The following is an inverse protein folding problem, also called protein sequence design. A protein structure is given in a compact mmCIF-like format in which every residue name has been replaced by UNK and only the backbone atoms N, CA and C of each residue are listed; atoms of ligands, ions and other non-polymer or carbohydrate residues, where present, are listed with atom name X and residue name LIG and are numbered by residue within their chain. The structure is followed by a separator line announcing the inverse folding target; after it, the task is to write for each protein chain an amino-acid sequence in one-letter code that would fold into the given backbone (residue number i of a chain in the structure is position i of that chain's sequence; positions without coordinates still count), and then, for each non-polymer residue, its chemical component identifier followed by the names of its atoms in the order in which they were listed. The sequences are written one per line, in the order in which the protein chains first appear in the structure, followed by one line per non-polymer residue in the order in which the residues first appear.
data_IF_486137866184
#
_entry.id   IF_486137866184
#
_cell.length_a   1.000
_cell.length_b   1.000
_cell.length_c   1.000
_cell.angle_alpha   90.00
_cell.angle_beta   90.00
_cell.angle_gamma   90.00
#
_symmetry.space_group_name_H-M   'P 1'
#
loop_
_entity.id
_entity.type
_entity.pdbx_description
1 polymer ?
#
# COMPACT_ATOMS: atom_id res chain seq x y z
N UNK A 1 -11.39 -14.17 -6.99
CA UNK A 1 -12.20 -13.62 -8.08
C UNK A 1 -13.59 -13.52 -7.71
N UNK A 2 -14.31 -12.44 -8.02
CA UNK A 2 -15.50 -12.61 -7.70
C UNK A 2 -16.15 -14.19 -7.67
N UNK A 3 -15.88 -14.31 -8.34
CA UNK A 3 -16.75 -16.27 -8.27
C UNK A 3 -16.55 -16.94 -6.84
N UNK A 4 -15.35 -16.87 -6.40
CA UNK A 4 -14.60 -17.04 -5.11
C UNK A 4 -15.55 -16.52 -4.14
N UNK A 5 -15.84 -14.92 -4.12
CA UNK A 5 -16.40 -14.39 -3.13
C UNK A 5 -17.90 -14.93 -2.91
N UNK A 6 -18.72 -14.88 -3.75
CA UNK A 6 -19.98 -15.45 -4.20
C UNK A 6 -19.85 -16.99 -3.46
N UNK A 7 -18.86 -17.93 -3.66
CA UNK A 7 -19.01 -19.08 -2.95
C UNK A 7 -18.95 -19.10 -1.39
N UNK A 8 -18.01 -18.08 -1.05
CA UNK A 8 -17.85 -17.79 0.34
C UNK A 8 -19.04 -17.60 0.78
N UNK A 9 -19.91 -16.54 0.45
CA UNK A 9 -20.49 -15.60 1.22
C UNK A 9 -21.77 -16.63 0.64
N UNK A 10 -22.38 -17.79 -0.30
CA UNK A 10 -23.52 -18.21 -0.13
C UNK A 10 -23.14 -19.74 0.94
N UNK A 11 -21.48 -20.28 1.67
CA UNK A 11 -21.59 -20.95 2.44
C UNK A 11 -22.42 -20.26 3.79
N UNK A 12 -22.83 -19.64 4.17
CA UNK A 12 -23.95 -18.77 5.24
C UNK A 12 -22.85 -18.24 6.41
N UNK A 13 -21.44 -18.81 6.10
CA UNK A 13 -20.46 -18.65 7.15
C UNK A 13 -20.33 -17.45 7.48
N UNK A 14 -20.04 -16.55 8.57
CA UNK A 14 -19.30 -15.43 8.90
C UNK A 14 -18.03 -15.12 8.49
N UNK A 15 -17.95 -14.02 7.53
CA UNK A 15 -16.55 -13.40 6.76
C UNK A 15 -16.15 -12.54 7.60
N UNK A 16 -15.12 -12.42 7.46
CA UNK A 16 -14.08 -11.29 8.43
C UNK A 16 -12.89 -10.86 7.12
N UNK A 17 -12.77 -9.73 6.09
CA UNK A 17 -12.07 -9.65 5.43
C UNK A 17 -11.11 -8.59 5.42
N UNK A 18 -9.61 -9.15 5.54
CA UNK A 18 -8.80 -8.32 5.38
C UNK A 18 -8.12 -7.41 4.44
N UNK A 19 -7.96 -5.98 4.41
CA UNK A 19 -7.65 -5.45 3.10
C UNK A 19 -6.71 -4.62 3.37
N UNK A 20 -5.63 -5.09 2.54
CA UNK A 20 -4.35 -4.63 2.29
C UNK A 20 -4.16 -3.65 0.96
N UNK A 21 -4.93 -3.23 0.74
CA UNK A 21 -5.09 -2.40 -0.79
C UNK A 21 -6.88 -2.21 -1.23
N UNK A 22 -6.48 -1.42 -1.83
CA UNK A 22 -8.25 -0.75 -2.59
C UNK A 22 -8.94 -1.54 -3.28
N UNK A 23 -9.12 -2.48 -3.63
CA UNK A 23 -9.56 -3.33 -4.76
C UNK A 23 -11.00 -3.94 -3.87
N UNK A 24 -10.98 -4.04 -2.89
CA UNK A 24 -12.45 -4.23 -2.19
C UNK A 24 -13.13 -3.21 -2.03
N UNK A 25 -12.67 -2.03 -1.73
CA UNK A 25 -13.38 -0.90 -1.90
C UNK A 25 -13.46 -0.09 -3.25
N UNK A 26 -13.01 -0.50 -4.68
CA UNK A 26 -13.24 -0.04 -5.57
C UNK A 26 -13.73 -1.32 -6.45
N UNK A 27 -13.64 -0.38 -7.84
CA UNK A 27 -14.17 -1.21 -8.78
C UNK A 27 -12.86 -2.08 -9.18
N UNK A 28 -11.97 -1.74 -9.89
CA UNK A 28 -10.97 -3.03 -10.20
C UNK A 28 -9.50 -2.31 -9.65
N UNK A 29 -9.39 -1.60 -9.24
CA UNK A 29 -7.87 -0.94 -8.36
C UNK A 29 -7.63 -1.38 -7.18
N UNK A 30 -6.07 -1.54 -7.30
CA UNK A 30 -5.77 -1.84 -5.61
C UNK A 30 -5.22 -0.55 -5.39
N UNK A 31 -4.76 0.31 -6.45
CA UNK A 31 -4.28 1.83 -6.13
C UNK A 31 -5.20 2.78 -6.78
N UNK A 32 -6.17 3.60 -6.06
CA UNK A 32 -6.89 4.68 -7.09
C UNK A 32 -6.14 5.67 -7.59
N UNK A 33 -4.92 6.11 -7.33
CA UNK A 33 -3.91 6.62 -7.99
C UNK A 33 -4.50 8.57 -7.81
N UNK A 34 -4.95 8.84 -7.27
CA UNK A 34 -5.85 10.06 -7.08
C UNK A 34 -7.55 10.32 -7.50
N UNK A 35 -7.69 8.98 -8.45
CA UNK A 35 -9.15 8.84 -8.75
C UNK A 35 -10.16 8.55 -7.35
N UNK A 36 -11.10 9.59 -7.11
CA UNK A 36 -12.66 9.53 -6.29
C UNK A 36 -13.43 8.72 -7.11
N UNK A 37 -13.48 8.48 -8.27
CA UNK A 37 -15.01 7.81 -8.38
C UNK A 37 -15.48 6.52 -7.79
N UNK A 38 -14.81 5.97 -7.15
CA UNK A 38 -15.38 4.85 -5.78
C UNK A 38 -16.22 5.26 -5.06
N UNK A 39 -16.41 6.36 -4.51
CA UNK A 39 -16.84 7.14 -3.41
C UNK A 39 -18.27 7.53 -3.76
N UNK A 40 -19.07 6.86 -4.86
CA UNK A 40 -20.17 6.99 -5.60
C UNK A 40 -20.13 5.53 -6.20
N UNK A 41 -19.92 5.74 -7.68
CA UNK A 41 -19.80 4.34 -8.51
C UNK A 41 -18.37 4.56 -9.51
N UNK A 42 -17.74 3.63 -9.44
CA UNK A 42 -16.82 3.53 -11.15
C UNK A 42 -17.57 3.84 -11.78
N UNK A 43 -16.54 4.23 -13.03
CA UNK A 43 -16.96 4.41 -14.50
C UNK A 43 -16.01 5.25 -15.01
N UNK A 44 -16.11 5.66 -16.02
CA UNK A 44 -15.10 6.58 -17.25
C UNK A 44 -13.75 6.04 -16.59
N UNK A 45 -13.37 4.88 -16.41
CA UNK A 45 -11.97 4.63 -15.64
C UNK A 45 -10.70 5.18 -16.11
N UNK A 46 -10.05 5.88 -15.67
CA UNK A 46 -9.11 6.99 -16.00
C UNK A 46 -7.69 5.64 -16.21
N UNK A 47 -8.05 4.59 -15.29
CA UNK A 47 -6.86 3.42 -15.63
C UNK A 47 -7.17 2.54 -16.92
N UNK A 48 -8.36 2.50 -17.73
CA UNK A 48 -8.49 1.90 -18.71
C UNK A 48 -8.06 2.42 -20.03
N UNK A 49 -7.83 1.62 -20.63
CA UNK A 49 -7.47 1.72 -22.41
C UNK A 49 -8.78 2.82 -22.76
N UNK A 50 -8.45 4.36 -23.27
CA UNK A 50 -9.35 5.16 -23.97
C UNK A 50 -10.54 5.97 -23.21
N UNK A 51 -9.15 5.88 -21.83
CA UNK A 51 -9.74 6.40 -20.79
C UNK A 51 -11.98 5.97 -20.43
N UNK A 52 -11.91 4.42 -20.43
CA UNK A 52 -12.76 3.71 -20.12
C UNK A 52 -14.23 4.64 -20.91
N UNK A 53 -15.37 3.74 -19.80
CA UNK A 53 -17.09 4.64 -20.79
C UNK A 53 -17.99 4.44 -19.27
N UNK A 54 -18.90 5.11 -18.97
CA UNK A 54 -19.90 4.92 -17.87
C UNK A 54 -20.55 3.37 -17.63
N UNK A 55 -20.07 2.86 -18.33
CA UNK A 55 -20.47 1.56 -18.40
C UNK A 55 -19.34 0.26 -18.68
N UNK A 56 -18.29 0.91 -18.12
CA UNK A 56 -17.04 -0.42 -18.71
C UNK A 56 -16.73 -1.31 -17.64
N UNK A 57 -15.71 -2.56 -17.54
CA UNK A 57 -15.29 -2.81 -16.61
C UNK A 57 -15.36 -2.51 -15.20
N UNK A 58 -14.71 -1.02 -14.67
CA UNK A 58 -14.78 -0.92 -13.46
C UNK A 58 -16.45 -0.60 -13.19
N UNK A 59 -17.05 0.25 -13.69
CA UNK A 59 -18.47 0.04 -13.22
C UNK A 59 -19.13 -1.56 -13.10
N UNK A 60 -19.01 -2.25 -13.86
CA UNK A 60 -19.36 -3.47 -14.00
C UNK A 60 -19.25 -4.11 -12.68
N UNK A 61 -17.99 -4.38 -12.37
CA UNK A 61 -17.39 -4.76 -11.34
C UNK A 61 -17.59 -3.61 -9.80
N UNK A 62 -17.52 -2.43 -10.06
CA UNK A 62 -18.57 -1.94 -8.76
C UNK A 62 -19.37 -2.29 -8.22
N UNK A 63 -20.64 -2.40 -9.29
CA UNK A 63 -22.08 -2.82 -9.13
C UNK A 63 -22.17 -4.67 -8.52
N UNK A 64 -21.38 -5.31 -9.22
CA UNK A 64 -21.21 -6.64 -8.82
C UNK A 64 -20.49 -6.82 -7.28
N UNK A 65 -19.69 -6.07 -7.10
CA UNK A 65 -19.55 -6.10 -5.54
C UNK A 65 -20.09 -5.49 -4.73
N UNK A 66 -21.29 -3.83 -4.93
CA UNK A 66 -21.96 -4.14 -3.97
C UNK A 66 -23.54 -5.00 -3.94
N UNK A 67 -23.36 -5.53 -4.54
CA UNK A 67 -25.01 -6.78 -4.66
C UNK A 67 -24.13 -7.89 -3.58
N UNK A 68 -22.99 -8.26 -4.15
CA UNK A 68 -22.09 -9.44 -2.91
C UNK A 68 -22.44 -9.21 -1.45
N UNK A 69 -21.64 -7.43 -1.41
CA UNK A 69 -21.55 -7.16 0.22
C UNK A 69 -22.33 -6.89 0.53
N UNK A 70 -23.80 -6.47 0.26
CA UNK A 70 -25.55 -6.20 0.57
C UNK A 70 -25.60 -7.53 0.85
N UNK A 71 -25.59 -8.75 0.74
CA UNK A 71 -26.07 -10.03 0.72
C UNK A 71 -24.96 -10.95 1.43
N UNK A 72 -24.20 -10.62 2.08
CA UNK A 72 -23.39 -11.15 2.84
C UNK A 72 -22.99 -10.57 4.05
N UNK A 73 -22.80 -11.63 4.91
CA UNK A 73 -22.24 -11.21 6.43
C UNK A 73 -20.98 -10.74 6.69
N UNK A 74 -20.56 -10.10 5.91
CA UNK A 74 -18.86 -9.68 5.80
C UNK A 74 -18.30 -8.40 7.02
N UNK A 75 -17.70 -8.80 7.59
CA UNK A 75 -16.81 -7.75 8.85
C UNK A 75 -15.32 -7.21 8.10
N UNK A 76 -15.27 -5.91 7.38
CA UNK A 76 -13.99 -5.65 6.95
C UNK A 76 -13.07 -5.18 7.90
N UNK A 77 -11.75 -5.46 7.64
CA UNK A 77 -10.91 -5.18 8.60
C UNK A 77 -9.44 -4.04 7.75
N UNK A 78 -9.08 -3.11 7.98
CA UNK A 78 -8.25 -2.45 7.25
C UNK A 78 -7.32 -2.30 8.10
N UNK A 79 -6.04 -2.38 7.34
CA UNK A 79 -4.51 -2.94 8.66
C UNK A 79 -4.07 -1.05 8.43
N UNK A 80 -4.67 -0.33 8.28
CA UNK A 80 -4.42 1.21 8.81
C UNK A 80 -5.41 2.38 8.53
N UNK A 81 -5.52 3.45 9.41
CA UNK A 81 -6.74 4.31 9.83
C UNK A 81 -6.54 5.02 8.26
N UNK A 82 -5.54 5.32 7.52
CA UNK A 82 -5.75 5.76 6.13
C UNK A 82 -6.53 4.47 5.37
N UNK A 83 -6.26 3.50 5.24
CA UNK A 83 -7.29 2.78 4.20
C UNK A 83 -8.88 2.80 4.59
N UNK A 84 -8.83 2.50 6.14
CA UNK A 84 -10.01 2.79 6.76
C UNK A 84 -10.93 3.85 6.26
N UNK A 85 -10.22 4.92 6.01
CA UNK A 85 -10.73 6.03 5.89
C UNK A 85 -11.07 5.98 4.46
N UNK A 86 -10.11 5.58 3.06
CA UNK A 86 -10.55 5.15 1.74
C UNK A 86 -12.04 4.91 2.12
N UNK A 87 -11.46 3.43 2.39
CA UNK A 87 -12.95 2.32 2.50
C UNK A 87 -14.14 2.88 3.08
N UNK A 88 -14.60 3.60 4.07
CA UNK A 88 -15.52 4.24 4.39
C UNK A 88 -16.31 5.47 3.43
N UNK A 89 -14.51 5.89 2.68
CA UNK A 89 -15.59 6.91 1.57
C UNK A 89 -16.42 6.12 0.39
N UNK A 90 -16.16 5.23 0.45
CA UNK A 90 -16.70 4.50 -0.89
C UNK A 90 -18.02 4.02 -0.88
N UNK A 91 -18.30 4.19 -1.97
CA UNK A 91 -19.98 3.88 -2.24
C UNK A 91 -20.16 2.05 -2.07
N UNK A 92 -19.55 1.58 -1.95
CA UNK A 92 -19.06 0.22 -2.21
C UNK A 92 -19.76 -0.32 -0.32
N UNK A 93 -19.54 0.07 0.49
CA UNK A 93 -18.94 0.36 2.12
C UNK A 93 -19.91 0.74 2.55
N UNK A 94 -21.08 1.69 2.04
CA UNK A 94 -22.45 1.93 2.45
C UNK A 94 -23.35 1.26 3.65
N UNK A 95 -23.13 1.51 4.95
CA UNK A 95 -24.04 0.33 5.85
C UNK A 95 -23.01 -1.01 6.04
N UNK A 96 -21.82 -0.90 5.66
CA UNK A 96 -20.56 -2.06 6.10
C UNK A 96 -20.51 -2.15 7.20
N UNK A 97 -19.74 -3.25 7.97
CA UNK A 97 -18.90 -2.83 8.92
C UNK A 97 -17.73 -2.52 8.76
N UNK A 98 -16.65 -1.74 9.14
CA UNK A 98 -15.56 -1.52 9.22
C UNK A 98 -14.36 -1.25 10.29
N UNK A 99 -13.37 -1.93 10.35
CA UNK A 99 -13.00 -1.73 11.73
C UNK A 99 -11.55 -1.89 11.40
N UNK A 100 -10.43 -0.70 11.69
CA UNK A 100 -9.31 -0.73 11.30
C UNK A 100 -8.53 -1.63 12.82
N UNK A 101 -7.56 -2.67 12.29
CA UNK A 101 -6.78 -3.67 12.66
C UNK A 101 -5.21 -3.84 12.04
N UNK A 102 -4.05 -2.67 12.90
CA UNK A 102 -2.76 -2.57 12.52
C UNK A 102 -2.64 -4.21 12.45
N UNK A 103 -1.61 -4.20 11.15
CA UNK A 103 -1.08 -5.78 10.91
C UNK A 103 -0.40 -5.86 12.45
N UNK A 104 -0.26 -7.23 12.95
CA UNK A 104 1.12 -7.61 13.87
C UNK A 104 1.91 -7.36 13.53
N UNK A 105 2.50 -7.13 14.71
CA UNK A 105 3.92 -7.42 14.55
C UNK A 105 4.80 -8.18 15.68
N UNK A 106 6.16 -8.99 15.52
CA UNK A 106 6.51 -9.53 16.86
C UNK A 106 7.44 -8.85 17.43
N UNK A 107 7.37 -8.05 18.81
CA UNK A 107 7.85 -7.42 19.12
C UNK A 107 9.37 -7.86 20.05
N UNK A 108 8.71 -9.05 20.13
CA UNK A 108 10.18 -9.57 20.76
C UNK A 108 11.59 -9.45 20.06
N UNK A 109 11.06 -9.67 18.74
CA UNK A 109 12.07 -9.87 17.09
C UNK A 109 12.16 -8.60 16.49
N UNK A 110 11.32 -7.65 16.96
CA UNK A 110 11.27 -6.31 16.19
C UNK A 110 11.74 -5.24 17.46
N UNK A 111 12.70 -5.22 18.13
CA UNK A 111 13.37 -4.28 19.22
C UNK A 111 14.05 -3.26 18.98
N UNK A 112 14.16 -2.27 19.54
CA UNK A 112 15.63 -1.80 19.75
C UNK A 112 17.09 -2.23 20.46
N UNK A 113 17.69 -2.70 19.67
CA UNK A 113 19.20 -3.21 19.76
C UNK A 113 20.19 -2.35 20.28
N UNK A 114 21.31 -3.01 20.30
CA UNK A 114 22.62 -2.04 20.65
C UNK A 114 22.69 -1.65 19.13
N UNK A 115 23.09 -0.39 18.97
CA UNK A 115 23.41 -0.13 17.85
C UNK A 115 25.15 -0.31 16.48
N UNK A 116 25.81 -0.71 17.51
CA UNK A 116 26.96 -0.83 17.12
C UNK A 116 26.92 -2.44 16.80
N UNK A 117 26.26 -3.22 17.57
CA UNK A 117 26.33 -4.76 17.08
C UNK A 117 25.48 -4.96 15.69
N UNK A 118 24.58 -3.83 15.74
CA UNK A 118 23.28 -4.05 14.93
C UNK A 118 24.39 -3.57 13.17
N UNK A 119 25.26 -2.56 13.55
CA UNK A 119 26.07 -2.10 12.37
C UNK A 119 26.85 -3.11 11.87
N UNK A 120 27.51 -3.30 13.20
CA UNK A 120 28.62 -4.95 12.58
C UNK A 120 27.90 -5.86 12.07
N UNK A 121 26.85 -6.25 12.05
CA UNK A 121 26.01 -7.76 11.76
C UNK A 121 26.19 -6.97 10.34
N UNK A 122 25.45 -6.05 10.34
CA UNK A 122 24.82 -5.46 8.76
C UNK A 122 25.63 -5.39 8.07
N UNK A 123 27.42 -5.03 8.54
CA UNK A 123 27.99 -4.78 7.54
C UNK A 123 28.27 -2.95 6.73
N UNK A 124 27.94 -2.41 8.05
CA UNK A 124 27.55 -0.62 7.57
C UNK A 124 28.45 -0.39 8.63
N UNK A 125 28.85 0.62 8.41
CA UNK A 125 30.13 1.90 9.18
C UNK A 125 29.59 2.14 10.12
N UNK A 126 30.13 2.27 10.78
CA UNK A 126 30.15 2.31 12.78
C UNK A 126 29.85 4.22 13.06
N UNK A 127 31.12 4.87 12.31
CA UNK A 127 31.61 6.09 12.53
C UNK A 127 30.39 7.16 11.07
N UNK A 128 29.56 6.57 10.63
CA UNK A 128 28.77 7.29 9.52
C UNK A 128 27.34 7.51 10.22
N UNK A 129 26.67 8.44 9.76
CA UNK A 129 24.84 8.51 9.97
C UNK A 129 24.66 7.72 8.46
N UNK A 130 23.38 6.82 8.81
CA UNK A 130 22.96 5.99 7.92
C UNK A 130 21.55 6.69 7.67
N UNK A 131 21.61 6.77 6.46
CA UNK A 131 19.97 6.99 5.35
C UNK A 131 19.67 5.61 5.10
N UNK A 132 18.93 5.12 5.49
CA UNK A 132 18.20 4.00 5.18
C UNK A 132 16.91 3.93 4.06
N UNK A 133 16.93 3.41 2.99
CA UNK A 133 15.88 2.99 1.77
C UNK A 133 15.27 1.43 2.06
N UNK A 134 14.29 1.66 2.21
CA UNK A 134 13.52 0.01 2.48
C UNK A 134 12.27 0.01 1.65
N UNK A 135 12.99 -1.46 0.71
CA UNK A 135 11.37 -1.73 -0.15
C UNK A 135 11.51 -2.98 -0.56
N UNK A 136 10.47 -3.61 -0.80
CA UNK A 136 10.09 -5.02 -1.54
C UNK A 136 11.11 -4.74 -2.26
N UNK A 137 10.91 -3.58 -3.85
CA UNK A 137 11.32 -3.95 -5.04
C UNK A 137 11.33 -2.61 -4.87
N UNK A 138 12.95 -1.90 -5.11
CA UNK A 138 13.54 -0.65 -4.92
C UNK A 138 13.13 0.26 -6.23
N UNK A 139 12.69 -0.87 -7.28
CA UNK A 139 12.57 -0.29 -8.68
C UNK A 139 11.01 0.01 -9.01
N UNK A 140 10.06 -0.03 -7.80
CA UNK A 140 8.99 0.33 -8.22
C UNK A 140 8.69 2.01 -8.03
N UNK A 141 8.18 2.45 -8.32
CA UNK A 141 8.16 3.71 -8.70
C UNK A 141 6.99 4.37 -7.42
N UNK A 142 6.28 3.92 -7.09
CA UNK A 142 5.08 3.85 -6.12
C UNK A 142 5.95 3.61 -4.72
N UNK A 143 7.29 3.53 -4.70
CA UNK A 143 7.90 3.43 -3.31
C UNK A 143 8.68 4.35 -3.22
N UNK A 144 8.62 5.70 -4.37
CA UNK A 144 9.35 7.07 -4.01
C UNK A 144 11.61 7.14 -4.02
N UNK A 145 11.84 5.52 -4.68
CA UNK A 145 13.23 5.85 -5.11
C UNK A 145 13.54 7.01 -5.49
N UNK A 146 13.11 7.64 -6.74
CA UNK A 146 13.09 9.40 -7.40
C UNK A 146 13.13 9.95 -6.55
N UNK A 147 12.07 10.13 -5.52
CA UNK A 147 12.22 11.29 -4.47
C UNK A 147 13.29 11.34 -3.33
N UNK A 148 13.76 10.14 -2.86
CA UNK A 148 14.90 9.61 -1.81
C UNK A 148 16.34 10.20 -2.41
N UNK A 149 16.69 9.93 -3.77
CA UNK A 149 17.33 10.46 -4.65
C UNK A 149 17.46 12.15 -5.01
N UNK A 150 16.48 12.21 -5.53
CA UNK A 150 16.30 14.11 -5.61
C UNK A 150 16.72 14.69 -3.98
N UNK A 151 16.10 13.76 -3.00
CA UNK A 151 16.44 14.30 -1.30
C UNK A 151 17.85 14.29 -1.11
N UNK A 152 18.39 13.35 -1.46
CA UNK A 152 20.39 13.08 -1.40
C UNK A 152 20.67 14.20 -2.05
N UNK A 153 20.61 14.72 -3.13
CA UNK A 153 20.83 15.94 -4.25
C UNK A 153 21.14 17.02 -3.52
N UNK A 154 19.94 17.43 -2.83
CA UNK A 154 19.71 18.54 -2.34
C UNK A 154 20.35 18.52 -1.11
N UNK A 155 20.09 17.64 -0.19
CA UNK A 155 21.05 17.56 0.82
C UNK A 155 22.89 17.61 0.87
N UNK A 156 23.57 16.84 -0.22
CA UNK A 156 25.08 17.06 -0.15
C UNK A 156 25.06 18.42 -0.87
N UNK A 157 23.62 18.85 -1.60
CA UNK A 157 23.98 20.29 -2.61
C UNK A 157 23.97 21.52 -1.28
N UNK A 158 23.14 21.14 -0.59
CA UNK A 158 22.97 22.54 1.05
C UNK A 158 24.01 21.93 2.05
N UNK A 159 24.67 20.94 2.17
CA UNK A 159 25.52 20.57 3.37
C UNK A 159 26.59 19.53 2.79
N UNK A 160 27.95 20.02 1.83
CA UNK A 160 28.73 19.11 1.47
C UNK A 160 29.74 18.04 2.48
N UNK A 161 29.88 18.69 3.49
CA UNK A 161 30.27 17.60 4.54
C UNK A 161 29.14 16.32 4.91
N UNK A 162 28.07 16.52 4.73
CA UNK A 162 27.59 14.80 4.59
C UNK A 162 27.90 14.00 3.50
N UNK A 163 28.91 14.72 2.74
CA UNK A 163 29.03 13.50 1.49
C UNK A 163 30.42 12.62 2.13
N UNK A 164 30.94 13.02 2.73
CA UNK A 164 31.86 12.13 3.66
C UNK A 164 31.32 11.75 5.21
N UNK A 165 30.21 12.30 5.86
CA UNK A 165 30.21 11.79 6.98
C UNK A 165 28.96 10.78 7.11
N UNK A 166 28.10 10.50 5.55
CA UNK A 166 26.89 9.43 5.76
C UNK A 166 27.08 8.27 4.75
N UNK A 167 26.62 7.65 4.77
CA UNK A 167 26.79 6.35 3.91
C UNK A 167 24.89 5.88 3.78
N UNK A 168 24.44 5.76 2.51
CA UNK A 168 23.18 5.13 2.35
C UNK A 168 23.55 4.15 2.12
N UNK A 169 22.36 3.09 2.56
CA UNK A 169 21.92 1.69 2.96
C UNK A 169 20.49 1.72 2.10
N UNK A 170 20.71 0.97 1.03
CA UNK A 170 19.36 0.86 -0.05
C UNK A 170 18.91 -1.03 0.53
N UNK A 171 17.73 -1.54 0.90
CA UNK A 171 17.28 -2.78 1.20
C UNK A 171 16.36 -2.94 0.77
N UNK A 172 16.66 -4.06 -0.54
CA UNK A 172 15.31 -4.74 -1.20
C UNK A 172 15.80 -5.46 -2.48
N UNK A 173 15.00 -5.92 -3.06
CA UNK A 173 15.13 -6.51 -4.36
C UNK A 173 15.53 -5.25 -5.89
N UNK A 174 15.96 -6.00 -6.64
CA UNK A 174 16.74 -4.79 -7.70
C UNK A 174 17.33 -3.76 -6.86
N UNK A 175 18.34 -3.20 -5.87
CA UNK A 175 18.94 -2.19 -5.42
C UNK A 175 20.37 -2.30 -6.33
N UNK A 176 20.48 -3.30 -6.95
CA UNK A 176 22.03 -3.41 -7.85
C UNK A 176 21.89 -2.60 -8.69
N UNK A 177 20.66 -1.91 -9.17
CA UNK A 177 19.79 -1.15 -10.24
C UNK A 177 19.83 0.65 -10.35
N UNK A 178 20.35 0.46 -8.80
CA UNK A 178 20.05 2.12 -8.38
C UNK A 178 21.05 2.47 -8.33
N UNK A 179 21.61 3.62 -9.09
CA UNK A 179 22.73 4.57 -9.27
C UNK A 179 22.95 5.75 -8.53
N UNK A 180 23.38 5.66 -7.17
CA UNK A 180 23.68 7.07 -6.52
C UNK A 180 24.70 7.69 -6.76
#
# INVERSE_FOLDING_TARGET
SLKNIRKIIRSGKPVVWTMHDLWPATGICHYARGCNRYASACGNCPLLPNKGSKNDLSAKIFRRKKELYHRGAISFVTCSRWLERQAKGSGLFVGQRITNIPNPIDTHVFCPQNQAEARLRAGLPADKHIILFVSQRVTDGRKGMRYFIEAIDRLVARYPEMKENTAIAILGGHSEEVNL
#
